data_IF_475148108299
#
_entry.id   IF_475148108299
#
_cell.length_a   1.000
_cell.length_b   1.000
_cell.length_c   1.000
_cell.angle_alpha   90.00
_cell.angle_beta   90.00
_cell.angle_gamma   90.00
#
_symmetry.space_group_name_H-M   'P 1'
#
loop_
_entity.id
_entity.type
_entity.pdbx_description
1 polymer ?
#
# COMPACT_ATOMS: atom_id res chain seq x y z
N UNK A 1 -20.91 12.49 -0.83
CA UNK A 1 -19.99 13.03 -0.23
C UNK A 1 -18.51 12.59 -0.34
N UNK A 2 -18.09 11.52 -0.54
CA UNK A 2 -17.08 11.31 -1.85
C UNK A 2 -17.10 11.00 -3.36
N UNK A 3 -18.47 11.59 -3.68
CA UNK A 3 -19.15 10.93 -4.95
C UNK A 3 -18.11 11.63 -6.17
N UNK A 4 -17.61 12.71 -6.14
CA UNK A 4 -16.45 12.83 -7.37
C UNK A 4 -15.47 12.58 -7.18
N UNK A 5 -14.50 11.83 -5.64
CA UNK A 5 -13.33 10.92 -5.78
C UNK A 5 -13.23 9.19 -6.31
N UNK A 6 -12.35 9.29 -6.74
CA UNK A 6 -12.37 7.68 -7.40
C UNK A 6 -11.49 6.81 -6.44
N UNK A 7 -11.03 5.78 -6.87
CA UNK A 7 -10.40 4.64 -6.15
C UNK A 7 -9.59 3.86 -7.25
N UNK A 8 -8.29 3.33 -6.94
CA UNK A 8 -8.09 2.49 -7.28
C UNK A 8 -6.96 1.49 -6.54
N UNK A 9 -6.76 0.63 -7.39
CA UNK A 9 -6.62 -1.04 -6.39
C UNK A 9 -5.14 -1.50 -7.15
N UNK A 10 -4.02 -1.32 -6.05
CA UNK A 10 -2.95 -1.75 -6.61
C UNK A 10 -2.84 -3.22 -6.07
N UNK A 11 -2.35 -4.13 -6.69
CA UNK A 11 -1.54 -5.30 -6.08
C UNK A 11 -0.15 -5.24 -6.40
N UNK A 12 0.41 -5.49 -4.86
CA UNK A 12 1.67 -5.93 -4.36
C UNK A 12 1.88 -7.50 -3.94
N UNK A 13 2.82 -7.47 -5.02
CA UNK A 13 3.44 -9.03 -5.07
C UNK A 13 5.01 -9.02 -5.16
N UNK A 14 5.03 -9.80 -4.06
CA UNK A 14 6.58 -10.66 -3.94
C UNK A 14 6.83 -11.97 -4.38
N UNK A 15 8.24 -11.97 -4.45
CA UNK A 15 9.22 -13.11 -4.59
C UNK A 15 10.11 -13.56 -3.32
N UNK A 16 10.12 -14.91 -2.58
CA UNK A 16 10.31 -15.06 -1.64
C UNK A 16 11.91 -15.85 -2.10
N UNK A 17 13.03 -15.37 -1.91
CA UNK A 17 14.89 -15.91 -1.87
C UNK A 17 14.89 -17.20 -1.07
N UNK A 18 15.45 -18.12 -2.22
CA UNK A 18 16.01 -19.39 -1.42
C UNK A 18 16.10 -19.41 -0.29
N UNK A 19 16.73 -20.35 0.99
CA UNK A 19 17.40 -19.87 2.18
C UNK A 19 18.97 -20.01 2.28
N UNK A 20 19.50 -20.02 0.90
CA UNK A 20 20.86 -19.65 0.62
C UNK A 20 21.47 -19.10 0.37
N UNK A 21 20.06 -17.99 -0.19
CA UNK A 21 20.29 -16.73 -0.62
C UNK A 21 19.96 -15.45 0.02
N UNK A 22 18.76 -15.66 0.81
CA UNK A 22 18.44 -15.59 2.10
C UNK A 22 19.29 -14.27 2.67
N UNK A 23 20.40 -14.24 3.27
CA UNK A 23 21.81 -13.51 3.95
C UNK A 23 22.57 -12.58 2.61
N UNK A 24 22.31 -12.87 1.44
CA UNK A 24 22.76 -11.73 1.02
C UNK A 24 23.28 -10.80 1.08
N UNK A 25 21.96 -9.97 1.71
CA UNK A 25 22.40 -8.54 2.62
C UNK A 25 21.17 -9.14 3.58
N UNK A 26 21.72 -8.36 4.98
CA UNK A 26 21.32 -9.32 6.44
C UNK A 26 20.05 -7.99 6.75
N UNK A 27 20.21 -7.18 6.46
CA UNK A 27 19.03 -5.72 6.22
C UNK A 27 18.31 -5.88 5.15
N UNK A 28 16.94 -4.65 5.19
CA UNK A 28 16.34 -4.03 4.76
C UNK A 28 16.94 -3.32 3.59
N UNK A 29 16.93 -2.96 2.19
CA UNK A 29 17.29 -2.04 1.10
C UNK A 29 15.59 -1.59 0.59
N UNK A 30 15.14 -0.14 0.99
CA UNK A 30 14.95 0.57 -0.22
C UNK A 30 15.69 1.47 -1.09
N UNK A 31 14.85 1.22 -2.24
CA UNK A 31 16.05 2.64 -3.42
C UNK A 31 15.02 3.85 -3.02
N UNK A 32 15.62 4.93 -3.70
CA UNK A 32 15.17 6.08 -4.06
C UNK A 32 14.02 6.23 -5.11
N UNK A 33 12.74 7.06 -4.89
CA UNK A 33 11.50 6.63 -5.77
C UNK A 33 11.97 7.54 -6.61
N UNK A 34 11.86 6.99 -8.06
CA UNK A 34 12.28 7.61 -9.50
C UNK A 34 11.27 8.33 -9.53
N UNK A 35 9.83 8.35 -9.21
CA UNK A 35 8.32 8.94 -9.46
C UNK A 35 8.35 9.44 -8.27
N UNK A 36 8.41 10.49 -7.37
CA UNK A 36 8.40 10.76 -6.19
C UNK A 36 6.51 11.41 -6.19
N UNK A 37 5.95 11.24 -7.77
CA UNK A 37 4.87 12.19 -7.12
C UNK A 37 3.75 10.89 -7.16
N UNK A 38 4.15 10.01 -7.31
CA UNK A 38 3.54 8.74 -7.21
C UNK A 38 3.75 8.19 -6.15
N UNK A 39 2.55 7.54 -5.04
CA UNK A 39 2.69 7.11 -3.95
C UNK A 39 3.37 5.34 -4.00
N UNK A 40 4.40 4.86 -5.09
CA UNK A 40 4.87 3.66 -5.64
C UNK A 40 6.48 4.15 -5.33
N UNK A 41 6.85 2.38 -4.78
CA UNK A 41 8.46 2.73 -4.51
C UNK A 41 8.83 1.47 -5.80
N UNK A 42 10.33 1.79 -6.03
CA UNK A 42 10.58 -0.01 -6.30
C UNK A 42 10.78 -1.01 -5.38
N UNK A 43 10.81 -2.11 -6.09
CA UNK A 43 10.74 -3.24 -4.99
C UNK A 43 11.89 -3.46 -4.11
N UNK A 44 11.57 -3.56 -2.87
CA UNK A 44 12.85 -3.59 -2.12
C UNK A 44 13.20 -5.08 -2.12
N UNK A 45 14.37 -5.19 -1.08
CA UNK A 45 14.88 -6.40 -0.66
C UNK A 45 14.40 -6.18 1.25
N UNK A 46 13.66 -7.14 1.33
CA UNK A 46 12.79 -7.05 2.81
C UNK A 46 13.67 -8.67 3.20
N UNK A 47 13.81 -8.26 4.43
CA UNK A 47 13.66 -9.26 5.76
C UNK A 47 13.50 -9.37 6.60
N UNK A 48 12.18 -10.18 6.88
CA UNK A 48 11.07 -10.58 7.25
C UNK A 48 11.53 -10.85 8.52
N UNK A 49 10.24 -10.64 10.01
CA UNK A 49 11.12 -10.67 10.99
C UNK A 49 10.50 -12.58 11.30
N UNK A 50 10.30 -13.79 10.78
CA UNK A 50 10.57 -15.00 10.87
C UNK A 50 11.57 -15.68 10.28
N UNK A 51 12.52 -14.59 9.92
CA UNK A 51 13.75 -14.78 8.95
C UNK A 51 13.57 -15.21 7.47
N UNK A 52 12.47 -15.37 6.88
CA UNK A 52 12.43 -14.69 5.33
C UNK A 52 13.07 -14.03 4.83
N UNK A 53 13.04 -14.09 3.56
CA UNK A 53 13.87 -12.67 2.64
C UNK A 53 12.99 -13.06 1.60
N UNK A 54 12.39 -11.19 0.95
CA UNK A 54 11.60 -11.44 0.13
C UNK A 54 11.93 -10.07 -0.88
N UNK A 55 11.41 -10.15 -1.96
CA UNK A 55 11.58 -9.24 -2.67
C UNK A 55 10.17 -8.36 -3.00
N UNK A 56 9.83 -7.25 -3.57
CA UNK A 56 8.94 -6.27 -3.54
C UNK A 56 8.27 -5.41 -2.74
N UNK A 57 7.22 -4.90 -2.86
CA UNK A 57 6.07 -5.11 -3.77
C UNK A 57 6.33 -4.67 -4.83
N UNK A 58 5.81 -4.94 -6.28
CA UNK A 58 5.51 -4.19 -7.13
C UNK A 58 4.18 -3.59 -7.20
N UNK A 59 3.64 -2.44 -7.82
CA UNK A 59 2.06 -2.48 -7.67
C UNK A 59 1.55 -2.03 -8.76
N UNK A 60 0.73 -3.22 -9.21
CA UNK A 60 0.45 -3.66 -10.27
C UNK A 60 -1.36 -3.55 -10.33
N UNK A 61 -1.92 -2.68 -11.12
CA UNK A 61 -3.43 -1.68 -11.18
C UNK A 61 -4.31 -3.20 -11.11
N UNK A 62 -5.71 -3.53 -10.46
CA UNK A 62 -6.20 -4.56 -10.03
C UNK A 62 -7.58 -4.27 -10.31
N UNK A 63 -8.79 -5.17 -10.90
CA UNK A 63 -10.30 -4.50 -10.87
C UNK A 63 -10.65 -4.42 -9.64
N UNK A 64 -10.60 -5.18 -8.95
CA UNK A 64 -10.95 -5.03 -7.27
C UNK A 64 -10.13 -5.11 -6.13
N UNK A 65 -11.08 -5.12 -4.98
CA UNK A 65 -9.94 -4.90 -3.85
C UNK A 65 -9.56 -6.60 -3.23
N UNK A 66 -10.16 -7.37 -4.13
CA UNK A 66 -9.93 -9.15 -3.99
C UNK A 66 -9.60 -9.91 -4.77
N UNK A 67 -8.71 -9.18 -6.01
CA UNK A 67 -8.07 -9.60 -7.00
C UNK A 67 -6.86 -9.95 -6.71
N UNK A 68 -6.60 -11.02 -5.51
CA UNK A 68 -4.89 -11.10 -5.15
C UNK A 68 -4.70 -12.19 -6.18
N UNK A 69 -4.49 -12.64 -7.18
CA UNK A 69 -4.56 -13.32 -8.18
C UNK A 69 -4.94 -13.22 -9.89
N UNK A 70 -3.92 -13.21 -10.87
CA UNK A 70 -4.61 -13.04 -12.21
C UNK A 70 -5.04 -11.80 -12.32
N UNK A 71 -5.05 -11.17 -13.80
CA UNK A 71 -5.62 -9.95 -13.93
C UNK A 71 -7.11 -9.38 -13.82
N UNK A 72 -8.17 -10.44 -13.78
CA UNK A 72 -9.73 -10.45 -13.70
C UNK A 72 -9.73 -11.00 -12.95
N UNK A 73 -11.03 -10.96 -11.87
CA UNK A 73 -11.51 -11.31 -11.15
C UNK A 73 -12.79 -12.15 -11.51
N UNK A 74 -13.63 -11.14 -12.13
CA UNK A 74 -14.59 -11.90 -13.06
C UNK A 74 -15.36 -10.56 -14.27
N UNK A 75 -15.39 -10.61 -15.22
CA UNK A 75 -15.54 -9.42 -16.72
C UNK A 75 -16.45 -8.47 -16.23
N UNK A 76 -17.81 -8.94 -15.48
CA UNK A 76 -18.65 -7.04 -15.16
C UNK A 76 -17.30 -6.19 -14.55
N UNK A 77 -16.84 -7.28 -12.98
CA UNK A 77 -16.48 -6.03 -12.25
C UNK A 77 -15.42 -5.33 -12.94
N UNK A 78 -14.41 -6.23 -13.71
CA UNK A 78 -13.47 -5.42 -14.80
C UNK A 78 -13.87 -4.23 -15.28
N UNK A 79 -15.46 -4.59 -15.90
CA UNK A 79 -15.91 -3.77 -16.92
C UNK A 79 -16.27 -2.22 -16.10
N UNK A 80 -17.19 -2.39 -14.95
CA UNK A 80 -17.47 -1.56 -14.17
C UNK A 80 -16.30 -1.08 -13.63
N UNK A 81 -15.03 -1.00 -13.39
CA UNK A 81 -13.85 -0.55 -13.15
C UNK A 81 -13.37 0.17 -13.88
N UNK A 82 -13.15 -0.23 -15.19
CA UNK A 82 -12.76 0.84 -16.32
C UNK A 82 -13.99 1.66 -16.67
N UNK A 83 -15.23 1.57 -16.81
CA UNK A 83 -16.23 2.71 -16.18
C UNK A 83 -16.07 3.84 -15.43
N UNK A 84 -16.18 3.54 -14.09
CA UNK A 84 -15.39 4.28 -12.91
C UNK A 84 -14.11 4.87 -13.41
N UNK A 85 -12.90 4.42 -13.70
CA UNK A 85 -11.89 5.12 -14.43
C UNK A 85 -12.28 5.94 -15.34
N UNK A 86 -12.93 5.38 -15.94
CA UNK A 86 -13.31 6.97 -17.49
C UNK A 86 -14.19 7.74 -17.37
N UNK A 87 -15.13 7.69 -16.31
CA UNK A 87 -15.89 8.93 -16.05
C UNK A 87 -15.49 9.74 -14.35
N UNK A 88 -14.42 9.13 -13.78
CA UNK A 88 -14.27 9.52 -12.98
C UNK A 88 -12.93 10.59 -12.44
N UNK A 89 -12.58 10.51 -11.29
CA UNK A 89 -11.39 11.49 -11.50
C UNK A 89 -10.03 11.02 -12.08
N UNK A 90 -9.83 9.63 -11.69
CA UNK A 90 -8.84 8.63 -12.26
C UNK A 90 -8.75 8.35 -13.37
N UNK A 91 -9.69 9.13 -14.54
CA UNK A 91 -9.33 9.46 -16.08
C UNK A 91 -7.87 10.23 -16.30
N UNK A 92 -8.17 11.63 -15.25
CA UNK A 92 -6.57 12.42 -15.65
C UNK A 92 -5.93 12.08 -15.33
N UNK A 93 -5.26 11.04 -14.52
CA UNK A 93 -4.60 10.09 -14.24
C UNK A 93 -3.82 9.07 -15.21
N UNK A 94 -5.09 8.27 -16.14
CA UNK A 94 -4.67 7.68 -17.17
C UNK A 94 -4.25 8.52 -18.34
N UNK A 95 -4.30 9.75 -17.97
CA UNK A 95 -4.15 10.54 -19.10
C UNK A 95 -2.68 10.89 -19.32
N UNK A 96 -1.95 10.83 -18.23
CA UNK A 96 -0.50 11.10 -17.91
C UNK A 96 0.35 10.11 -18.33
N UNK A 97 1.41 10.81 -19.40
CA UNK A 97 2.31 9.52 -19.72
C UNK A 97 3.01 9.19 -18.41
N UNK A 98 3.96 9.73 -17.70
CA UNK A 98 4.46 9.05 -16.71
C UNK A 98 3.60 8.53 -15.75
N UNK A 99 2.85 8.22 -15.37
CA UNK A 99 1.61 7.48 -14.43
C UNK A 99 1.83 5.97 -15.74
N UNK A 100 1.04 6.21 -16.88
CA UNK A 100 1.37 4.90 -18.20
C UNK A 100 2.40 4.55 -18.13
N UNK A 101 3.43 4.95 -17.89
CA UNK A 101 5.04 4.75 -18.19
C UNK A 101 5.00 3.74 -17.00
N UNK A 102 4.82 4.36 -15.39
CA UNK A 102 4.78 3.57 -14.31
C UNK A 102 4.19 2.36 -14.63
N UNK A 103 2.89 2.26 -14.67
CA UNK A 103 2.37 1.28 -14.30
C UNK A 103 2.72 0.38 -15.47
N UNK A 104 3.40 0.29 -16.59
CA UNK A 104 3.39 -0.56 -17.88
C UNK A 104 4.99 -1.32 -16.89
N UNK A 105 5.91 -0.54 -16.43
CA UNK A 105 7.16 -1.15 -15.97
C UNK A 105 6.21 -1.81 -14.40
N UNK A 106 4.95 -2.03 -14.16
CA UNK A 106 5.10 -2.56 -12.77
C UNK A 106 3.70 -4.12 -13.38
N UNK A 107 3.38 -3.57 -14.37
CA UNK A 107 2.73 -4.69 -14.92
C UNK A 107 3.96 -5.63 -15.19
N UNK A 108 5.13 -5.11 -16.00
CA UNK A 108 5.70 -6.15 -16.74
C UNK A 108 6.63 -6.84 -14.77
N UNK A 109 6.60 -6.25 -14.18
CA UNK A 109 7.08 -6.88 -13.40
C UNK A 109 6.31 -8.09 -12.39
N UNK A 110 5.15 -7.93 -12.77
CA UNK A 110 3.78 -8.97 -12.33
C UNK A 110 4.06 -10.09 -13.56
N UNK A 111 3.86 -10.08 -14.69
CA UNK A 111 4.07 -11.29 -15.63
C UNK A 111 5.70 -11.89 -15.49
N UNK A 112 6.66 -11.20 -15.05
CA UNK A 112 7.99 -11.79 -15.22
C UNK A 112 8.85 -11.78 -13.96
N UNK A 113 8.84 -12.44 -13.26
CA UNK A 113 9.91 -13.21 -11.96
C UNK A 113 10.99 -11.88 -12.56
N UNK A 114 11.79 -12.34 -13.39
CA UNK A 114 12.96 -12.18 -14.01
C UNK A 114 12.51 -10.04 -14.09
N UNK A 115 11.82 -9.80 -14.51
CA UNK A 115 11.64 -8.54 -14.79
C UNK A 115 11.53 -7.69 -13.50
N UNK A 116 11.10 -7.90 -12.01
CA UNK A 116 11.01 -7.61 -10.99
C UNK A 116 12.57 -8.07 -10.55
N UNK A 117 13.04 -8.87 -10.84
CA UNK A 117 14.70 -9.32 -10.38
C UNK A 117 15.71 -7.77 -10.65
N UNK A 118 15.55 -7.73 -12.09
CA UNK A 118 15.93 -6.99 -12.26
C UNK A 118 16.33 -5.50 -11.56
N UNK A 119 14.55 -5.45 -11.47
CA UNK A 119 14.95 -4.12 -10.76
C UNK A 119 15.64 -4.15 -9.53
N UNK A 120 15.49 -4.94 -8.63
CA UNK A 120 16.46 -5.01 -7.34
C UNK A 120 18.05 -4.93 -7.58
N UNK A 121 18.26 -5.81 -9.10
CA UNK A 121 20.21 -5.71 -9.46
C UNK A 121 20.37 -4.87 -9.20
N UNK A 122 19.24 -3.56 -9.70
CA UNK A 122 20.42 -2.30 -10.00
C UNK A 122 20.56 -1.34 -8.56
N UNK A 123 20.53 -2.32 -7.28
CA UNK A 123 21.59 -1.68 -6.50
C UNK A 123 21.44 -2.87 -5.05
N UNK A 124 21.37 -4.60 -5.94
CA UNK A 124 21.54 -5.59 -5.52
C UNK A 124 22.45 -6.35 -6.58
N UNK A 125 23.49 -5.90 -7.20
CA UNK A 125 24.12 -6.54 -8.30
C UNK A 125 24.69 -7.98 -8.57
N UNK A 126 24.57 -8.63 -7.31
CA UNK A 126 25.13 -10.04 -6.85
C UNK A 126 23.85 -10.98 -7.25
N UNK A 127 22.60 -10.70 -7.55
CA UNK A 127 21.70 -11.38 -7.36
C UNK A 127 21.24 -11.68 -8.49
N UNK A 128 19.86 -12.66 -9.00
CA UNK A 128 20.07 -13.76 -9.99
C UNK A 128 18.52 -14.24 -9.81
N UNK A 129 17.97 -14.25 -11.23
CA UNK A 129 16.32 -14.63 -10.66
C UNK A 129 16.39 -15.89 -10.44
N UNK A 130 17.13 -16.95 -10.34
CA UNK A 130 16.83 -18.66 -10.14
C UNK A 130 16.54 -18.21 -8.73
N UNK A 131 17.55 -17.09 -7.58
CA UNK A 131 17.67 -16.90 -6.27
C UNK A 131 16.24 -16.85 -5.58
N UNK A 132 15.13 -16.73 -6.60
CA UNK A 132 13.74 -16.55 -5.88
C UNK A 132 12.68 -17.52 -6.82
N UNK A 133 12.75 -18.80 -6.18
CA UNK A 133 11.68 -19.99 -6.55
C UNK A 133 10.64 -20.31 -6.21
N UNK A 134 9.50 -19.13 -4.81
CA UNK A 134 8.14 -19.05 -4.69
C UNK A 134 7.59 -17.67 -4.78
N UNK A 135 6.51 -17.63 -5.08
CA UNK A 135 5.90 -16.20 -4.50
C UNK A 135 5.08 -16.26 -3.08
N UNK A 136 5.69 -15.15 -2.59
CA UNK A 136 5.35 -14.43 -1.46
C UNK A 136 3.75 -13.82 -1.60
N UNK A 137 3.20 -13.42 -0.21
CA UNK A 137 1.90 -13.11 -0.19
C UNK A 137 1.86 -11.91 -0.84
N UNK A 138 0.42 -12.00 -1.95
CA UNK A 138 0.17 -10.44 -2.26
C UNK A 138 -0.39 -9.78 -1.39
N UNK A 139 -0.50 -8.34 -1.53
CA UNK A 139 -1.47 -7.82 -1.10
C UNK A 139 -2.09 -6.41 -1.68
N UNK A 140 -3.23 -6.27 -1.85
CA UNK A 140 -3.96 -5.03 -2.29
C UNK A 140 -4.14 -3.95 -1.47
N UNK A 141 -3.45 -2.60 -2.17
CA UNK A 141 -3.74 -0.94 -1.36
C UNK A 141 -4.33 -0.25 -2.52
N UNK A 142 -5.78 0.45 -2.25
CA UNK A 142 -6.92 0.72 -2.50
C UNK A 142 -6.96 2.77 -2.03
N UNK A 143 -5.71 3.18 -2.73
CA UNK A 143 -5.55 4.84 -3.02
C UNK A 143 -6.74 5.21 -3.50
N UNK A 144 -6.91 6.54 -2.50
CA UNK A 144 -8.02 7.27 -3.13
C UNK A 144 -7.16 8.23 -4.06
N UNK A 145 -7.94 8.53 -5.34
CA UNK A 145 -8.01 9.60 -6.05
C UNK A 145 -8.38 10.79 -6.50
N UNK A 146 -8.09 12.34 -6.23
CA UNK A 146 -8.98 13.57 -6.19
C UNK A 146 -9.66 13.92 -7.64
N UNK A 147 -10.85 14.45 -7.34
CA UNK A 147 -11.21 14.93 -8.84
C UNK A 147 -10.28 15.11 -10.19
N UNK A 148 -9.23 15.86 -9.78
CA UNK A 148 -8.05 16.60 -10.23
C UNK A 148 -7.19 14.94 -10.75
N UNK A 149 -7.33 13.71 -10.35
CA UNK A 149 -6.44 12.57 -10.76
C UNK A 149 -5.34 12.91 -9.94
N UNK A 150 -5.07 13.18 -8.74
CA UNK A 150 -3.99 13.41 -7.77
C UNK A 150 -4.31 12.15 -6.94
N UNK A 151 -3.15 11.39 -6.45
CA UNK A 151 -3.15 10.47 -5.18
C UNK A 151 -3.03 11.53 -4.09
N UNK A 152 -4.45 11.08 -3.28
CA UNK A 152 -4.55 11.43 -2.00
C UNK A 152 -3.17 10.91 -1.19
N UNK A 153 -2.77 12.02 -0.19
CA UNK A 153 -1.51 11.49 0.37
C UNK A 153 -2.20 11.23 1.86
N UNK A 154 -2.81 11.55 2.62
CA UNK A 154 -3.05 11.93 3.88
C UNK A 154 -4.51 11.02 3.85
N UNK A 155 -4.27 10.28 5.17
CA UNK A 155 -5.86 9.49 5.46
C UNK A 155 -7.41 10.64 5.78
N UNK A 156 -8.25 9.97 4.89
CA UNK A 156 -9.34 10.34 5.17
C UNK A 156 -10.28 10.27 5.94
N UNK A 157 -10.47 10.82 7.07
CA UNK A 157 -11.66 11.01 8.30
C UNK A 157 -12.95 11.24 7.78
N UNK A 158 -13.97 10.02 8.19
CA UNK A 158 -15.50 10.95 8.16
C UNK A 158 -16.50 10.53 9.07
N UNK A 159 -17.40 11.18 9.41
CA UNK A 159 -18.24 11.16 10.43
C UNK A 159 -19.33 11.56 9.58
N UNK A 160 -20.18 9.74 10.15
CA UNK A 160 -21.47 9.45 9.67
C UNK A 160 -22.50 9.68 10.98
N UNK A 161 -23.88 9.88 10.59
CA UNK A 161 -24.61 9.50 12.25
C UNK A 161 -23.87 8.74 13.88
N UNK A 162 -23.81 7.91 13.10
CA UNK A 162 -23.60 6.73 14.15
C UNK A 162 -22.39 6.02 13.75
N UNK A 163 -21.27 6.54 13.18
CA UNK A 163 -19.94 5.82 12.38
C UNK A 163 -19.32 6.95 12.15
N UNK A 164 -17.80 6.28 12.72
CA UNK A 164 -16.86 6.79 11.83
C UNK A 164 -15.70 6.07 11.08
N UNK A 165 -15.28 6.44 9.63
CA UNK A 165 -14.81 5.93 8.77
C UNK A 165 -13.45 6.47 8.21
N UNK A 166 -12.33 5.77 8.39
CA UNK A 166 -11.23 5.96 8.12
C UNK A 166 -10.87 5.35 6.91
N UNK A 167 -10.45 6.12 5.89
CA UNK A 167 -10.58 5.79 4.74
C UNK A 167 -8.69 6.42 4.30
N UNK A 168 -8.43 5.76 2.80
CA UNK A 168 -6.92 6.12 2.56
C UNK A 168 -6.12 5.88 3.39
N UNK A 169 -6.04 5.60 4.71
CA UNK A 169 -4.84 4.93 5.31
C UNK A 169 -4.25 3.49 4.71
N UNK A 170 -3.18 4.38 3.86
CA UNK A 170 -2.36 3.17 3.66
C UNK A 170 -0.84 3.28 4.32
N UNK A 171 0.36 2.83 3.15
CA UNK A 171 1.65 3.46 3.77
C UNK A 171 2.08 4.54 4.42
N UNK A 172 2.79 4.64 6.07
CA UNK A 172 2.84 3.70 6.63
C UNK A 172 1.62 3.30 7.53
N UNK A 173 1.09 2.56 7.09
CA UNK A 173 -0.06 2.52 8.12
C UNK A 173 0.00 1.16 9.38
N UNK A 174 0.55 0.22 9.22
CA UNK A 174 0.77 -0.45 9.98
C UNK A 174 1.97 0.14 11.16
N UNK A 175 2.84 0.56 10.81
CA UNK A 175 3.44 1.45 11.80
C UNK A 175 2.93 2.60 12.60
N UNK A 176 2.06 3.29 11.84
CA UNK A 176 1.30 4.51 12.64
C UNK A 176 0.31 4.12 13.31
N UNK A 177 -0.13 2.62 13.10
CA UNK A 177 -1.54 2.57 13.38
C UNK A 177 -1.49 2.32 15.33
N UNK A 178 -0.57 2.23 16.17
CA UNK A 178 -1.11 2.49 17.57
C UNK A 178 -1.08 3.95 17.86
N UNK A 179 -0.67 4.87 17.38
CA UNK A 179 -0.37 6.21 17.46
C UNK A 179 -1.49 7.18 16.98
N UNK A 180 -2.22 6.60 15.78
CA UNK A 180 -2.93 7.28 14.64
C UNK A 180 -4.34 6.35 15.80
N UNK A 181 -4.49 5.17 16.24
CA UNK A 181 -5.78 5.20 17.28
C UNK A 181 -5.67 5.37 18.66
N UNK A 182 -4.70 5.54 18.89
CA UNK A 182 -4.22 6.99 20.26
C UNK A 182 -5.78 8.69 19.79
N UNK A 183 -4.92 8.93 18.84
CA UNK A 183 -5.59 9.99 18.09
C UNK A 183 -7.06 9.46 18.00
N UNK A 184 -7.34 9.31 17.38
CA UNK A 184 -8.93 9.07 16.86
C UNK A 184 -9.66 8.52 18.31
N UNK A 185 -9.37 7.62 19.55
CA UNK A 185 -9.91 7.81 20.77
C UNK A 185 -9.96 9.04 21.29
N UNK A 186 -8.99 9.83 21.45
CA UNK A 186 -8.72 11.11 22.08
C UNK A 186 -9.92 12.02 21.35
N UNK A 187 -9.84 12.21 19.80
CA UNK A 187 -11.01 13.24 18.77
C UNK A 187 -11.95 12.56 19.58
N UNK A 188 -12.77 11.48 19.69
CA UNK A 188 -14.24 10.97 20.06
C UNK A 188 -14.48 10.75 21.18
N UNK A 189 -13.53 11.00 22.39
CA UNK A 189 -13.78 11.19 23.41
C UNK A 189 -13.77 13.13 23.39
N UNK A 190 -12.94 14.20 23.24
CA UNK A 190 -13.10 15.29 23.41
C UNK A 190 -14.39 16.03 22.67
N UNK A 191 -15.47 14.82 21.59
CA UNK A 191 -16.71 15.02 21.27
C UNK A 191 -17.64 14.55 22.30
N UNK A 192 -17.60 13.70 23.29
CA UNK A 192 -18.27 13.54 24.11
C UNK A 192 -19.24 11.66 23.63
N UNK A 193 -18.20 11.43 22.49
CA UNK A 193 -18.94 10.32 22.06
C UNK A 193 -18.68 8.73 22.40
N UNK A 194 -16.95 9.09 22.79
CA UNK A 194 -16.34 8.04 24.08
C UNK A 194 -16.07 8.28 25.05
N UNK A 195 -16.70 7.63 26.45
CA UNK A 195 -16.15 8.19 27.81
C UNK A 195 -14.45 7.91 27.41
N UNK A 196 -14.01 8.56 28.76
CA UNK A 196 -12.91 8.63 29.20
C UNK A 196 -12.58 7.04 30.51
N UNK A 197 -11.99 6.55 30.43
CA UNK A 197 -11.60 5.23 31.09
C UNK A 197 -11.73 5.84 32.72
N UNK A 198 -12.16 5.03 33.52
CA UNK A 198 -12.22 5.24 34.54
C UNK A 198 -11.14 4.85 35.36
N UNK A 199 -10.37 4.24 34.62
CA UNK A 199 -8.54 3.79 35.15
C UNK A 199 -7.68 3.60 34.27
N UNK A 200 -6.84 3.70 33.72
CA UNK A 200 -6.02 3.48 32.93
C UNK A 200 -4.76 1.93 33.53
N UNK A 201 -4.49 1.48 33.12
CA UNK A 201 -3.40 0.10 33.02
C UNK A 201 -2.14 0.48 32.73
N UNK A 202 -1.50 0.49 34.14
CA UNK A 202 0.08 0.92 33.81
C UNK A 202 0.49 -0.08 32.58
N UNK A 203 1.01 -0.13 31.69
CA UNK A 203 1.70 -0.47 30.60
C UNK A 203 2.43 0.09 29.91
N UNK A 204 3.59 -0.53 28.78
CA UNK A 204 4.31 0.03 27.68
C UNK A 204 3.65 0.81 26.92
N UNK A 205 2.08 0.72 26.82
CA UNK A 205 1.18 1.28 25.71
C UNK A 205 0.23 2.21 26.82
N UNK A 206 0.76 3.26 27.47
CA UNK A 206 0.03 4.11 28.39
C UNK A 206 -0.01 5.30 27.39
N UNK A 207 -1.45 5.42 27.31
CA UNK A 207 -2.87 6.60 26.27
C UNK A 207 -2.33 7.85 26.26
N UNK A 208 -2.30 8.21 27.71
CA UNK A 208 -2.07 9.69 28.08
C UNK A 208 -0.64 9.99 27.35
N UNK A 209 0.63 9.24 27.66
CA UNK A 209 1.87 9.14 27.28
C UNK A 209 2.16 9.65 25.38
N UNK A 210 1.26 8.97 24.80
CA UNK A 210 1.35 8.61 23.58
C UNK A 210 0.97 9.94 23.29
N UNK A 211 -0.65 10.34 23.46
CA UNK A 211 -1.20 11.83 23.31
C UNK A 211 -0.82 12.84 23.86
N UNK A 212 0.56 12.74 24.73
CA UNK A 212 1.35 14.38 25.01
C UNK A 212 2.56 14.07 23.95
N UNK A 213 2.88 13.05 23.11
CA UNK A 213 3.63 13.23 22.05
C UNK A 213 3.20 13.24 20.77
N UNK A 214 2.25 13.52 20.41
CA UNK A 214 1.31 13.49 18.97
C UNK A 214 0.70 15.12 18.85
#
# INVERSE_FOLDING_TARGET
MFESYSDLHFRGEYWIADNNYADIVKTNIYSVARHPEFPFLDPHWIKRANGTTEIGPNAVPVPTPETYDGFVTDIPSTISKLGEILTGGAKKLFLNPDFLSLISHEFRSSISKDAMVQRVMDFIPSLKPDYFTKKGTAGIRTPVISPDGNFISDVMEREGHNSFHIVNYNSPGATGAPAYSALIIKKLQDKGILKKPNSQKNTLWNFDSIIEQI
#
